data_IF_614388303608
#
_entry.id   IF_614388303608
#
_cell.length_a   1.000
_cell.length_b   1.000
_cell.length_c   1.000
_cell.angle_alpha   90.00
_cell.angle_beta   90.00
_cell.angle_gamma   90.00
#
_symmetry.space_group_name_H-M   'P 1'
#
loop_
_entity.id
_entity.type
_entity.pdbx_description
1 polymer ?
#
# COMPACT_ATOMS: atom_id res chain seq x y z
N UNK A 1 -11.82 -1.06 59.10
CA UNK A 1 -12.74 -0.97 57.96
C UNK A 1 -12.43 -0.03 56.91
N UNK A 2 -11.57 1.32 57.07
CA UNK A 2 -11.16 2.37 56.14
C UNK A 2 -10.16 1.50 54.95
N UNK A 3 -9.15 0.86 55.51
CA UNK A 3 -8.03 0.67 54.60
C UNK A 3 -8.54 -0.45 53.41
N UNK A 4 -9.47 -0.95 54.09
CA UNK A 4 -9.86 -2.01 52.65
C UNK A 4 -10.66 -1.35 51.52
N UNK A 5 -11.36 -0.35 51.77
CA UNK A 5 -12.01 0.76 51.11
C UNK A 5 -11.27 1.87 49.93
N UNK A 6 -10.41 1.72 50.56
CA UNK A 6 -9.34 2.77 49.95
C UNK A 6 -8.57 1.63 48.89
N UNK A 7 -7.86 0.54 49.60
CA UNK A 7 -7.58 -0.74 48.57
C UNK A 7 -8.73 -0.87 47.17
N UNK A 8 -9.84 -1.39 47.78
CA UNK A 8 -10.98 -1.53 46.26
C UNK A 8 -11.05 -0.75 45.58
N UNK A 9 -10.66 1.06 45.86
CA UNK A 9 -11.20 2.08 44.51
C UNK A 9 -9.71 2.09 43.87
N UNK A 10 -8.56 2.51 44.47
CA UNK A 10 -7.67 2.01 43.90
C UNK A 10 -7.28 1.23 43.19
N UNK A 11 -7.49 -0.41 43.46
CA UNK A 11 -7.72 -1.62 42.58
C UNK A 11 -8.40 -1.75 41.18
N UNK A 12 -9.57 -0.52 41.48
CA UNK A 12 -10.43 -0.54 40.58
C UNK A 12 -10.18 0.19 39.46
N UNK A 13 -9.25 1.44 39.76
CA UNK A 13 -8.77 3.04 38.89
C UNK A 13 -7.80 1.98 38.13
N UNK A 14 -6.74 1.02 38.84
CA UNK A 14 -5.43 0.96 38.07
C UNK A 14 -6.20 -0.48 36.95
N UNK A 15 -7.41 -1.24 37.27
CA UNK A 15 -8.07 -2.33 36.65
C UNK A 15 -8.37 -1.48 35.36
N UNK A 16 -9.03 -0.44 35.48
CA UNK A 16 -9.83 0.07 34.00
C UNK A 16 -8.47 1.09 33.13
N UNK A 17 -7.60 1.63 33.93
CA UNK A 17 -6.63 2.44 33.16
C UNK A 17 -5.82 1.14 32.75
N UNK A 18 -5.58 0.12 32.82
CA UNK A 18 -5.02 -1.37 32.36
C UNK A 18 -6.12 -1.54 31.25
N UNK A 19 -7.22 -1.97 31.55
CA UNK A 19 -7.92 -2.21 30.13
C UNK A 19 -8.01 -0.81 29.27
N UNK A 20 -8.07 0.19 29.32
CA UNK A 20 -8.13 1.35 28.68
C UNK A 20 -6.47 1.16 27.40
N UNK A 21 -5.45 0.55 28.61
CA UNK A 21 -4.36 0.78 27.10
C UNK A 21 -3.81 -0.71 26.88
N UNK A 22 -4.56 -1.81 27.52
CA UNK A 22 -4.62 -2.70 26.96
C UNK A 22 -5.15 -2.71 25.72
N UNK A 23 -6.11 -2.20 25.79
CA UNK A 23 -7.27 -1.96 23.80
C UNK A 23 -6.58 -0.72 22.93
N UNK A 24 -6.02 -0.03 23.86
CA UNK A 24 -5.27 0.88 22.66
C UNK A 24 -4.29 -0.18 22.29
N UNK A 25 -3.17 -0.37 22.95
CA UNK A 25 -2.51 -1.63 22.26
C UNK A 25 -2.85 -1.85 21.55
N UNK A 26 -3.68 -3.12 21.57
CA UNK A 26 -3.73 -4.25 20.74
C UNK A 26 -4.32 -3.26 19.41
N UNK A 27 -5.12 -2.32 19.52
CA UNK A 27 -5.60 -1.65 18.12
C UNK A 27 -4.63 -1.14 17.46
N UNK A 28 -3.33 -0.50 18.29
CA UNK A 28 -2.19 -0.11 17.15
C UNK A 28 -1.45 -1.34 16.55
N UNK A 29 -1.44 -2.31 17.39
CA UNK A 29 -0.81 -3.74 17.05
C UNK A 29 -1.58 -4.30 15.57
N UNK A 30 -2.85 -4.06 15.76
CA UNK A 30 -3.65 -4.69 14.47
C UNK A 30 -3.25 -3.79 13.29
N UNK A 31 -3.19 -2.35 13.48
CA UNK A 31 -3.32 -1.61 12.70
C UNK A 31 -1.97 -1.49 11.53
N UNK A 32 -0.63 -1.89 12.60
CA UNK A 32 0.44 -2.20 12.04
C UNK A 32 0.67 -3.31 11.36
N UNK A 33 -0.16 -4.55 12.11
CA UNK A 33 -0.40 -5.74 11.02
C UNK A 33 -1.02 -5.97 9.43
N UNK A 34 -2.33 -5.23 9.73
CA UNK A 34 -2.90 -5.16 8.41
C UNK A 34 -1.92 -3.95 7.37
N UNK A 35 -1.73 -2.96 7.75
CA UNK A 35 -0.53 -2.11 6.92
C UNK A 35 0.59 -3.10 6.51
N UNK A 36 1.03 -3.23 7.22
CA UNK A 36 2.56 -4.86 6.57
C UNK A 36 1.50 -5.63 5.94
N UNK A 37 0.43 -6.22 5.76
CA UNK A 37 0.32 -7.13 5.14
C UNK A 37 -0.24 -6.16 3.38
N UNK A 38 -0.62 -5.14 3.60
CA UNK A 38 -1.13 -4.48 2.73
C UNK A 38 0.01 -3.67 1.70
N UNK A 39 1.02 -3.42 2.58
CA UNK A 39 2.59 -3.06 1.59
C UNK A 39 2.75 -4.65 1.11
N UNK A 40 2.90 -5.85 1.56
CA UNK A 40 3.51 -7.08 1.46
C UNK A 40 2.57 -7.39 -0.63
N UNK A 41 1.18 -7.05 -0.26
CA UNK A 41 0.30 -7.28 -1.23
C UNK A 41 0.60 -6.51 -2.45
N UNK A 42 0.95 -4.78 -1.84
CA UNK A 42 1.20 -4.11 -3.27
C UNK A 42 2.49 -4.59 -3.26
N UNK A 43 3.67 -4.54 -2.77
CA UNK A 43 4.85 -5.03 -3.51
C UNK A 43 4.63 -6.04 -4.17
N UNK A 44 3.99 -7.44 -3.69
CA UNK A 44 4.07 -9.06 -4.71
C UNK A 44 3.16 -8.25 -5.85
N UNK A 45 1.84 -7.43 -6.15
CA UNK A 45 1.53 -6.60 -7.25
C UNK A 45 2.44 -5.92 -7.71
N UNK A 46 3.17 -5.08 -7.37
CA UNK A 46 4.35 -4.25 -8.35
C UNK A 46 5.17 -5.03 -8.70
N UNK A 47 5.98 -6.59 -8.21
CA UNK A 47 7.29 -6.69 -8.71
C UNK A 47 6.16 -7.79 -10.31
N UNK A 48 5.26 -8.29 -9.70
CA UNK A 48 4.59 -8.88 -10.83
C UNK A 48 4.56 -8.08 -12.49
N UNK A 49 4.22 -7.00 -12.19
CA UNK A 49 4.25 -5.69 -12.93
C UNK A 49 5.77 -5.38 -13.63
N UNK A 50 7.09 -6.54 -13.79
CA UNK A 50 8.60 -6.19 -13.52
C UNK A 50 8.39 -6.30 -15.46
N UNK A 51 7.57 -7.33 -15.86
CA UNK A 51 7.52 -6.93 -17.38
C UNK A 51 7.64 -5.67 -18.18
N UNK A 52 6.78 -5.02 -17.42
CA UNK A 52 6.58 -3.39 -18.06
C UNK A 52 8.12 -2.56 -18.38
N UNK A 53 8.20 -3.11 -17.04
CA UNK A 53 10.37 -2.42 -17.25
C UNK A 53 10.98 -3.22 -18.39
N UNK A 54 10.81 -4.31 -18.60
CA UNK A 54 11.44 -5.18 -19.71
C UNK A 54 10.89 -4.87 -21.07
N UNK A 55 9.53 -4.61 -21.02
CA UNK A 55 9.23 -4.17 -22.35
C UNK A 55 9.45 -2.94 -22.68
N UNK A 56 9.42 -1.93 -22.27
CA UNK A 56 9.84 -0.13 -22.28
C UNK A 56 11.74 -0.71 -22.81
N UNK A 57 12.41 -1.63 -22.24
CA UNK A 57 14.00 -1.20 -22.62
C UNK A 57 14.28 -1.90 -24.01
N UNK A 58 13.17 -3.22 -24.06
CA UNK A 58 13.39 -3.66 -25.37
C UNK A 58 12.35 -3.05 -26.50
N UNK A 59 12.12 -1.71 -26.12
CA UNK A 59 10.58 -1.24 -27.20
C UNK A 59 9.35 -1.96 -27.96
N UNK A 60 8.90 -3.21 -27.24
CA UNK A 60 8.16 -3.98 -27.46
C UNK A 60 7.02 -3.12 -26.66
N UNK A 61 6.23 -1.96 -27.16
CA UNK A 61 5.16 -1.48 -27.20
C UNK A 61 3.83 -1.67 -27.90
N UNK A 62 3.99 -2.09 -28.46
CA UNK A 62 2.44 -3.08 -28.93
C UNK A 62 2.35 -4.16 -28.07
N UNK A 63 3.00 -5.13 -27.44
CA UNK A 63 2.56 -5.73 -27.14
C UNK A 63 2.20 -5.51 -25.51
N UNK A 64 3.02 -4.43 -25.02
CA UNK A 64 2.47 -3.93 -24.05
C UNK A 64 0.91 -3.11 -23.42
N UNK A 65 0.18 -3.20 -25.37
CA UNK A 65 -1.22 -2.98 -24.73
C UNK A 65 -2.35 -3.95 -24.82
N UNK A 66 -1.58 -5.18 -25.05
CA UNK A 66 -2.46 -6.38 -24.64
C UNK A 66 -2.39 -7.35 -23.71
N UNK A 67 -1.52 -6.87 -22.92
CA UNK A 67 -0.05 -7.71 -21.59
C UNK A 67 -0.57 -7.00 -20.18
N UNK A 68 -0.93 -5.69 -20.59
CA UNK A 68 -1.25 -5.29 -18.69
C UNK A 68 -2.32 -5.76 -18.19
N UNK A 69 -1.77 -6.21 -17.25
CA UNK A 69 -3.29 -7.18 -16.51
C UNK A 69 -3.43 -6.27 -15.25
N UNK A 70 -5.37 -5.88 -15.22
CA UNK A 70 -5.67 -5.30 -13.70
C UNK A 70 -5.00 -5.48 -12.89
N UNK A 71 -4.87 -4.35 -11.79
CA UNK A 71 -3.87 -4.70 -10.78
C UNK A 71 -5.29 -5.10 -9.76
N UNK A 72 -5.40 -5.97 -9.22
CA UNK A 72 -6.58 -6.97 -8.59
C UNK A 72 -6.05 -6.27 -7.23
N UNK A 73 -4.71 -5.98 -6.50
CA UNK A 73 -4.57 -5.76 -5.27
C UNK A 73 -4.86 -4.18 -5.22
N UNK A 74 -4.65 -3.48 -5.52
CA UNK A 74 -5.10 -1.68 -5.74
C UNK A 74 -6.85 -1.89 -5.65
N UNK A 75 -7.13 -2.50 -6.72
CA UNK A 75 -8.40 -2.36 -7.10
C UNK A 75 -9.22 -2.88 -5.70
N UNK A 76 -8.64 -3.97 -5.31
CA UNK A 76 -9.51 -4.67 -3.67
C UNK A 76 -9.64 -4.32 -2.95
N UNK A 77 -7.98 -3.01 -2.58
CA UNK A 77 -7.80 -2.72 -1.03
C UNK A 77 -8.12 -1.01 -1.51
N UNK A 78 -8.78 -0.16 -2.28
CA UNK A 78 -9.27 0.48 -2.30
C UNK A 78 -9.47 1.71 -1.10
N UNK A 79 -10.30 0.78 -0.63
CA UNK A 79 -10.87 0.92 1.09
C UNK A 79 -9.89 1.17 2.26
N UNK A 80 -8.84 0.58 1.85
CA UNK A 80 -7.61 0.45 2.89
C UNK A 80 -6.17 1.10 2.57
N UNK A 81 -6.47 1.76 2.03
CA UNK A 81 -5.16 2.32 0.90
C UNK A 81 -5.03 3.35 2.09
N UNK A 82 -6.21 4.10 3.05
CA UNK A 82 -5.62 5.13 3.69
C UNK A 82 -5.03 4.36 5.29
N UNK A 83 -4.69 3.13 5.07
CA UNK A 83 -3.55 2.54 6.64
C UNK A 83 -2.11 2.79 5.95
N UNK A 84 -2.07 3.61 4.76
CA UNK A 84 -0.57 3.95 4.53
C UNK A 84 -0.04 4.63 4.60
N UNK A 85 0.93 5.95 4.19
CA UNK A 85 1.42 6.90 4.48
C UNK A 85 1.12 7.36 3.49
N UNK A 86 1.46 8.83 3.29
CA UNK A 86 0.78 9.94 2.54
C UNK A 86 1.42 9.53 1.23
N UNK A 87 3.19 9.51 1.40
CA UNK A 87 3.86 8.78 0.66
C UNK A 87 3.83 7.94 -0.33
N UNK A 88 3.36 6.71 0.27
CA UNK A 88 3.16 5.39 -0.38
C UNK A 88 2.09 5.09 -1.09
N UNK A 89 0.96 6.34 -0.61
CA UNK A 89 -0.41 6.41 -1.35
C UNK A 89 -0.31 7.44 -2.79
N UNK A 90 0.71 8.48 -2.70
CA UNK A 90 1.21 9.36 -3.68
C UNK A 90 1.24 8.12 -4.67
N UNK A 91 2.76 7.58 -4.41
CA UNK A 91 3.22 6.82 -5.44
C UNK A 91 2.35 5.44 -5.83
N UNK A 92 1.88 4.82 -4.99
CA UNK A 92 1.04 3.74 -5.79
C UNK A 92 -0.27 4.40 -6.67
N UNK A 93 -0.81 5.57 -6.30
CA UNK A 93 -2.05 6.40 -6.94
C UNK A 93 -1.25 6.95 -8.44
N UNK A 94 -0.08 7.57 -8.13
CA UNK A 94 0.37 7.78 -9.28
C UNK A 94 0.53 7.22 -10.42
N UNK A 95 1.32 5.89 -9.59
CA UNK A 95 1.67 4.55 -11.02
C UNK A 95 0.35 4.13 -11.00
N UNK A 96 -0.62 3.57 -10.52
CA UNK A 96 -2.09 3.39 -11.25
C UNK A 96 -2.41 3.66 -11.90
N UNK A 97 -2.52 5.14 -12.00
CA UNK A 97 -3.15 6.34 -12.74
C UNK A 97 -2.75 6.34 -14.35
N UNK A 98 -1.40 6.01 -14.19
CA UNK A 98 -0.89 5.95 -15.48
C UNK A 98 -0.31 4.68 -16.22
N UNK A 99 -1.17 3.42 -15.25
CA UNK A 99 -0.76 2.27 -15.64
C UNK A 99 -2.15 1.87 -16.27
N UNK A 100 -3.23 2.42 -15.67
CA UNK A 100 -4.50 2.87 -16.67
C UNK A 100 -4.55 3.18 -18.08
N UNK A 101 -3.90 4.55 -17.56
CA UNK A 101 -3.95 5.45 -18.99
C UNK A 101 -2.72 4.54 -19.85
N UNK A 102 -1.65 3.86 -19.90
CA UNK A 102 -1.49 2.63 -20.96
C UNK A 102 -2.24 1.87 -21.08
N UNK A 103 -3.13 1.18 -20.23
CA UNK A 103 -3.75 0.28 -20.91
C UNK A 103 -5.16 0.44 -21.72
N UNK A 104 -5.48 1.88 -21.52
CA UNK A 104 -6.73 2.26 -22.42
C UNK A 104 -6.06 2.78 -23.60
N UNK A 105 -5.06 3.86 -23.38
CA UNK A 105 -4.24 4.18 -24.93
C UNK A 105 -4.67 3.70 -26.04
N UNK A 106 -4.27 3.87 -27.18
CA UNK A 106 -4.19 3.16 -29.05
C UNK A 106 -3.30 3.36 -29.47
N UNK A 107 -2.70 5.28 -29.41
CA UNK A 107 -1.17 5.26 -30.03
C UNK A 107 -0.06 4.83 -29.11
N UNK A 108 0.69 3.91 -30.33
CA UNK A 108 1.90 3.84 -29.95
C UNK A 108 3.41 4.71 -29.64
N UNK A 109 2.97 6.00 -30.34
CA UNK A 109 3.57 6.86 -30.15
C UNK A 109 3.58 7.64 -28.64
N UNK A 110 2.47 8.01 -28.65
CA UNK A 110 2.15 8.69 -27.02
C UNK A 110 2.65 7.88 -25.97
N UNK A 111 2.66 6.49 -26.16
CA UNK A 111 3.13 5.03 -25.29
C UNK A 111 4.98 5.57 -25.08
N UNK A 112 5.40 5.14 -26.20
CA UNK A 112 6.66 5.09 -26.25
C UNK A 112 7.58 6.58 -24.93
N UNK A 113 6.49 7.65 -25.60
CA UNK A 113 6.87 9.17 -24.34
C UNK A 113 6.76 8.80 -22.94
N UNK A 114 5.44 7.87 -22.59
CA UNK A 114 5.15 8.22 -21.58
C UNK A 114 5.28 6.88 -20.90
N UNK A 115 5.53 5.20 -21.46
CA UNK A 115 6.29 4.24 -20.88
C UNK A 115 7.22 4.75 -19.70
N UNK A 116 8.06 5.08 -20.05
CA UNK A 116 9.29 5.28 -19.24
C UNK A 116 9.06 6.33 -18.03
N UNK A 117 8.28 7.07 -18.02
CA UNK A 117 8.11 7.69 -16.98
C UNK A 117 6.92 6.49 -15.59
N UNK A 118 6.07 5.60 -16.93
CA UNK A 118 5.14 4.77 -15.70
C UNK A 118 6.33 3.63 -15.53
N UNK A 119 7.26 3.45 -15.88
CA UNK A 119 8.34 2.83 -14.89
C UNK A 119 8.99 3.14 -14.20
N UNK A 120 9.55 4.37 -14.29
CA UNK A 120 9.95 5.17 -12.80
C UNK A 120 9.30 5.12 -11.63
N UNK A 121 8.01 5.48 -11.93
CA UNK A 121 6.65 5.40 -11.22
C UNK A 121 6.63 4.64 -10.05
N UNK A 122 6.42 3.63 -11.37
CA UNK A 122 6.65 1.83 -10.76
C UNK A 122 7.27 1.31 -9.84
N UNK A 123 8.78 1.83 -10.20
CA UNK A 123 10.09 1.56 -8.95
C UNK A 123 9.81 2.47 -7.81
N UNK A 124 9.61 3.78 -8.08
CA UNK A 124 9.08 4.39 -6.75
C UNK A 124 8.00 4.41 -5.85
N UNK A 125 6.82 3.73 -6.06
CA UNK A 125 5.98 2.92 -5.73
C UNK A 125 6.84 1.46 -5.28
N UNK A 126 7.11 0.79 -5.44
CA UNK A 126 7.73 -0.20 -4.68
C UNK A 126 9.23 -0.13 -4.02
N UNK A 127 9.79 1.37 -4.36
CA UNK A 127 10.96 1.95 -3.05
C UNK A 127 9.87 2.04 -1.86
N UNK A 128 8.63 2.68 -1.90
CA UNK A 128 7.70 3.39 -0.63
C UNK A 128 7.29 2.55 0.06
N UNK A 129 7.18 1.33 -0.76
CA UNK A 129 6.63 0.57 0.17
C UNK A 129 7.70 -1.02 0.89
N UNK A 130 8.69 -1.01 0.46
CA UNK A 130 9.52 -1.12 0.58
C UNK A 130 10.73 -0.15 2.10
N UNK A 131 10.97 0.80 1.79
CA UNK A 131 11.69 1.25 3.02
C UNK A 131 11.19 1.44 3.89
N UNK A 132 9.76 1.15 4.08
CA UNK A 132 8.91 1.45 5.59
C UNK A 132 8.92 -0.22 6.35
N UNK A 133 9.75 -1.51 5.90
CA UNK A 133 10.27 -2.20 6.66
C UNK A 133 10.93 -1.94 8.16
#
# INVERSE_FOLDING_TARGET
MTGAATGLVLGSIIGAVATIAGSYFLFWRRRQAARAHLRQAFETELDALSYVDEMADSGNYESLTGTVERPVVYESNADEIGQLSGEEVEALVSFYTDLYWLRDQQDIEDKKERVHEIVQKRQRALAAVREHE
#
